data_IF_124753280675
#
_entry.id   IF_124753280675
#
_cell.length_a   1.000
_cell.length_b   1.000
_cell.length_c   1.000
_cell.angle_alpha   90.00
_cell.angle_beta   90.00
_cell.angle_gamma   90.00
#
_symmetry.space_group_name_H-M   'P 1'
#
loop_
_entity.id
_entity.type
_entity.pdbx_description
1 polymer ?
#
# COMPACT_ATOMS: atom_id res chain seq x y z
N UNK A 1 -3.69 -20.17 -21.46
CA UNK A 1 -2.40 -18.67 -20.83
C UNK A 1 -2.36 -17.44 -21.90
N UNK A 2 -2.81 -16.55 -20.44
CA UNK A 2 -3.20 -15.22 -21.86
C UNK A 2 -2.30 -14.80 -22.61
N UNK A 3 -2.75 -14.13 -23.91
CA UNK A 3 -1.72 -14.21 -24.60
C UNK A 3 -1.59 -12.81 -24.44
N UNK A 4 0.10 -13.06 -25.00
CA UNK A 4 0.52 -11.66 -25.14
C UNK A 4 -0.13 -10.22 -24.90
N UNK A 5 -0.41 -10.03 -26.33
CA UNK A 5 -2.22 -8.85 -26.70
C UNK A 5 -2.91 -8.35 -25.78
N UNK A 6 -3.33 -9.77 -24.58
CA UNK A 6 -4.05 -9.19 -23.58
C UNK A 6 -3.46 -8.88 -22.01
N UNK A 7 -2.00 -9.30 -22.27
CA UNK A 7 -1.04 -8.89 -20.63
C UNK A 7 -1.12 -7.49 -21.35
N UNK A 8 -0.44 -7.29 -22.58
CA UNK A 8 -0.32 -5.75 -23.42
C UNK A 8 -1.22 -4.44 -22.97
N UNK A 9 -2.98 -5.41 -22.79
CA UNK A 9 -3.94 -4.39 -23.15
C UNK A 9 -4.44 -4.27 -21.59
N UNK A 10 -4.05 -4.99 -20.64
CA UNK A 10 -4.37 -4.95 -18.94
C UNK A 10 -3.39 -4.12 -18.58
N UNK A 11 -2.18 -4.05 -19.28
CA UNK A 11 -0.81 -3.18 -18.65
C UNK A 11 -0.92 -1.98 -18.68
N UNK A 12 -1.67 -1.44 -20.37
CA UNK A 12 -2.22 -0.16 -20.89
C UNK A 12 -3.49 0.21 -20.21
N UNK A 13 -4.19 -0.91 -19.54
CA UNK A 13 -5.56 -0.27 -18.38
C UNK A 13 -4.65 0.25 -17.42
N UNK A 14 -3.96 -0.42 -16.90
CA UNK A 14 -3.15 -0.39 -15.49
C UNK A 14 -2.44 0.57 -15.73
N UNK A 15 -2.02 1.03 -16.55
CA UNK A 15 -0.85 2.29 -17.04
C UNK A 15 -1.84 3.26 -16.59
N UNK A 16 -2.96 3.36 -17.13
CA UNK A 16 -4.08 4.73 -17.75
C UNK A 16 -4.76 4.99 -16.14
N UNK A 17 -5.15 4.13 -15.60
CA UNK A 17 -5.23 4.35 -14.14
C UNK A 17 -4.14 4.75 -13.57
N UNK A 18 -3.12 4.33 -13.56
CA UNK A 18 -2.12 4.94 -12.61
C UNK A 18 -2.10 6.38 -12.76
N UNK A 19 -2.07 7.15 -14.24
CA UNK A 19 -1.77 8.26 -14.31
C UNK A 19 -3.11 9.07 -14.05
N UNK A 20 -4.27 8.54 -14.18
CA UNK A 20 -5.56 9.49 -13.31
C UNK A 20 -5.03 9.50 -11.79
N UNK A 21 -4.93 8.32 -11.12
CA UNK A 21 -4.29 8.10 -9.61
C UNK A 21 -3.22 9.37 -9.56
N UNK A 22 -2.16 9.54 -10.22
CA UNK A 22 -1.09 10.32 -10.18
C UNK A 22 -1.65 11.96 -10.13
N UNK A 23 -2.26 11.60 -11.14
CA UNK A 23 -2.82 13.32 -11.52
C UNK A 23 -3.59 13.81 -9.72
N UNK A 24 -4.97 13.28 -9.75
CA UNK A 24 -5.71 13.27 -8.28
C UNK A 24 -4.26 13.54 -7.09
N UNK A 25 -3.94 12.54 -6.95
CA UNK A 25 -2.92 12.86 -5.71
C UNK A 25 -1.90 13.82 -5.99
N UNK A 26 -1.04 14.18 -6.69
CA UNK A 26 -0.75 15.24 -7.06
C UNK A 26 -1.29 16.48 -6.97
N UNK A 27 -2.62 16.89 -7.28
CA UNK A 27 -3.06 18.18 -7.28
C UNK A 27 -3.05 18.40 -6.06
N UNK A 28 -4.11 16.94 -5.10
CA UNK A 28 -4.36 16.89 -3.48
C UNK A 28 -3.01 17.52 -2.88
N UNK A 29 -2.01 16.67 -3.38
CA UNK A 29 -1.04 17.19 -2.30
C UNK A 29 -0.10 18.83 -2.58
N UNK A 30 -0.55 19.45 -3.56
CA UNK A 30 -0.06 20.56 -4.06
C UNK A 30 -0.70 21.54 -3.16
N UNK A 31 -2.24 21.12 -3.19
CA UNK A 31 -3.29 21.81 -2.21
C UNK A 31 -2.87 21.87 -0.99
N UNK A 32 -2.70 20.36 -0.38
CA UNK A 32 -2.39 20.46 1.28
C UNK A 32 -1.50 21.14 1.53
N UNK A 33 0.29 20.94 0.63
CA UNK A 33 1.26 21.75 1.29
C UNK A 33 1.18 23.29 1.79
N UNK A 34 0.22 24.03 1.01
CA UNK A 34 -0.33 25.79 1.11
C UNK A 34 -0.57 25.04 2.66
N UNK A 35 -1.68 24.43 3.46
CA UNK A 35 -1.95 24.01 4.86
C UNK A 35 -0.66 23.81 5.90
N UNK A 36 0.30 23.59 5.51
CA UNK A 36 1.40 22.82 6.37
C UNK A 36 1.70 24.08 7.18
N UNK A 37 1.78 23.62 8.47
CA UNK A 37 1.77 25.07 9.31
C UNK A 37 3.89 25.10 9.19
N UNK A 38 4.14 26.56 8.66
CA UNK A 38 5.32 26.51 8.66
C UNK A 38 6.26 26.26 10.23
N UNK A 39 5.89 26.77 11.18
CA UNK A 39 6.30 26.39 12.41
C UNK A 39 6.97 24.56 11.94
N UNK A 40 6.13 23.73 11.70
CA UNK A 40 6.21 22.44 11.98
C UNK A 40 7.06 22.08 11.02
N UNK A 41 6.82 22.60 9.85
CA UNK A 41 8.06 22.53 8.41
C UNK A 41 9.34 22.51 8.84
N UNK A 42 9.55 24.18 9.40
CA UNK A 42 10.55 24.96 10.05
C UNK A 42 11.22 23.65 11.25
N UNK A 43 10.65 23.34 11.96
CA UNK A 43 11.45 22.17 12.98
C UNK A 43 11.45 21.07 12.64
N UNK A 44 10.99 20.29 11.86
CA UNK A 44 11.58 19.61 10.78
C UNK A 44 12.79 19.64 9.89
N UNK A 45 12.39 20.51 9.25
CA UNK A 45 14.04 21.06 8.31
C UNK A 45 15.11 21.36 9.29
N UNK A 46 15.23 22.00 10.23
CA UNK A 46 16.32 21.86 11.32
C UNK A 46 16.50 20.93 12.05
N UNK A 47 15.76 19.77 12.45
CA UNK A 47 15.93 18.84 13.34
C UNK A 47 16.52 17.64 12.21
N UNK A 48 15.92 17.93 10.75
CA UNK A 48 16.61 16.96 9.86
C UNK A 48 17.35 17.33 8.88
N UNK A 49 18.00 18.43 9.05
CA UNK A 49 19.29 19.11 8.37
C UNK A 49 18.37 19.13 6.69
N UNK A 50 17.16 19.16 6.49
CA UNK A 50 16.55 19.40 4.80
C UNK A 50 16.34 20.70 4.33
N UNK A 51 15.84 20.86 3.66
CA UNK A 51 15.16 21.93 2.97
C UNK A 51 13.88 22.16 3.23
N UNK A 52 13.25 23.07 3.31
CA UNK A 52 11.45 23.14 4.23
C UNK A 52 10.32 22.87 3.37
N UNK A 53 10.97 22.34 1.92
CA UNK A 53 9.87 22.20 0.71
C UNK A 53 9.40 20.46 1.78
N UNK A 54 11.30 19.73 1.17
CA UNK A 54 11.32 18.35 1.47
C UNK A 54 10.85 18.06 3.10
N UNK A 55 11.00 19.33 3.90
CA UNK A 55 10.14 19.19 5.19
C UNK A 55 8.12 18.81 5.23
N UNK A 56 7.79 19.74 4.49
CA UNK A 56 6.38 20.21 4.38
C UNK A 56 6.15 18.72 3.76
N UNK A 57 6.55 18.25 2.53
CA UNK A 57 6.11 17.03 2.09
C UNK A 57 5.82 15.82 2.82
N UNK A 58 7.38 15.81 3.77
CA UNK A 58 7.62 14.51 4.86
C UNK A 58 6.69 14.81 5.91
N UNK A 59 5.88 15.86 6.12
CA UNK A 59 4.76 16.19 7.17
C UNK A 59 3.81 15.22 6.72
N UNK A 60 3.21 15.91 5.46
CA UNK A 60 2.34 14.93 4.48
C UNK A 60 1.86 14.10 4.76
N UNK A 61 3.03 13.14 4.14
CA UNK A 61 3.49 11.57 4.58
C UNK A 61 3.24 11.14 5.69
N UNK A 62 3.71 11.37 6.65
CA UNK A 62 3.28 11.43 7.99
C UNK A 62 2.13 11.43 8.76
N UNK A 63 1.51 12.68 8.43
CA UNK A 63 0.07 12.46 8.33
C UNK A 63 -0.78 12.14 8.12
N UNK A 64 -0.46 11.24 6.68
CA UNK A 64 -1.71 10.33 6.11
C UNK A 64 -1.16 9.09 6.85
N UNK A 65 -0.37 8.79 7.41
CA UNK A 65 -0.06 7.66 8.01
C UNK A 65 0.86 6.63 6.83
N UNK A 66 1.34 6.97 6.24
CA UNK A 66 2.12 6.06 5.00
C UNK A 66 3.33 5.85 5.89
N UNK A 67 4.41 6.69 6.10
CA UNK A 67 5.26 6.24 6.65
C UNK A 67 5.92 7.95 7.73
N UNK A 68 7.32 7.16 8.54
CA UNK A 68 7.54 8.57 9.50
C UNK A 68 8.52 9.72 9.24
N UNK A 69 8.03 10.80 9.58
CA UNK A 69 8.56 12.00 8.90
C UNK A 69 10.31 11.89 8.67
N UNK A 70 11.25 10.86 9.88
CA UNK A 70 12.51 10.87 9.16
C UNK A 70 12.73 9.86 8.42
N UNK A 71 12.21 9.06 7.39
CA UNK A 71 11.68 8.14 6.86
C UNK A 71 11.69 8.32 5.56
N UNK A 72 10.37 9.43 5.47
CA UNK A 72 10.14 10.07 4.31
C UNK A 72 11.38 11.10 4.04
N UNK A 73 12.12 11.98 4.62
CA UNK A 73 12.60 12.71 4.41
C UNK A 73 13.86 11.95 3.88
N UNK A 74 14.70 11.05 4.48
CA UNK A 74 15.44 10.17 3.84
C UNK A 74 15.21 9.65 2.21
N UNK A 75 14.32 9.47 2.50
CA UNK A 75 13.56 8.81 0.98
C UNK A 75 14.07 10.07 -0.47
N UNK A 76 13.27 11.02 0.05
CA UNK A 76 13.09 11.94 -0.36
C UNK A 76 14.28 12.74 -0.82
N UNK A 77 15.56 12.60 0.52
CA UNK A 77 16.84 13.20 0.36
C UNK A 77 17.82 12.20 -0.49
N UNK A 78 17.38 10.92 -0.55
CA UNK A 78 18.42 9.81 -1.31
C UNK A 78 17.97 9.95 -2.83
N UNK A 79 16.78 10.44 -3.22
CA UNK A 79 16.75 10.94 -4.98
C UNK A 79 17.27 12.07 -5.35
N UNK A 80 17.29 13.27 -4.20
CA UNK A 80 17.77 14.66 -4.78
C UNK A 80 19.59 13.81 -4.57
N UNK A 81 19.93 13.53 -3.87
CA UNK A 81 21.43 13.06 -4.09
C UNK A 81 21.92 11.80 -5.20
N UNK A 82 20.88 10.87 -5.57
CA UNK A 82 20.95 10.21 -6.58
C UNK A 82 21.09 10.65 -7.87
N UNK A 83 19.81 12.12 -8.59
CA UNK A 83 20.07 13.17 -9.42
C UNK A 83 21.53 13.54 -9.66
N UNK A 84 21.91 14.24 -8.35
CA UNK A 84 23.47 14.97 -8.32
C UNK A 84 24.36 14.11 -8.71
N UNK A 85 24.57 12.88 -8.33
CA UNK A 85 25.01 11.87 -8.41
C UNK A 85 25.35 11.79 -10.55
N UNK A 86 23.80 11.39 -10.73
CA UNK A 86 23.57 11.10 -12.17
C UNK A 86 23.99 12.33 -13.06
N UNK A 87 24.20 13.54 -12.97
CA UNK A 87 24.47 15.28 -13.23
C UNK A 87 23.30 15.76 -13.51
N UNK A 88 22.36 15.67 -13.12
CA UNK A 88 20.94 15.88 -13.19
C UNK A 88 20.28 16.75 -11.67
N UNK A 89 21.16 17.78 -11.36
CA UNK A 89 21.18 17.94 -9.62
C UNK A 89 19.83 18.98 -9.78
N UNK A 90 18.91 18.77 -8.95
CA UNK A 90 18.03 19.82 -9.09
C UNK A 90 18.83 21.13 -8.76
N UNK A 91 18.31 22.64 -9.25
CA UNK A 91 19.04 23.37 -9.05
C UNK A 91 18.40 23.88 -7.27
N UNK A 92 18.89 24.27 -6.24
CA UNK A 92 18.91 24.82 -4.95
C UNK A 92 17.83 25.86 -4.84
N UNK A 93 16.59 26.39 -5.31
CA UNK A 93 15.60 26.99 -5.18
C UNK A 93 14.67 26.55 -4.87
N UNK A 94 14.05 27.38 -3.82
CA UNK A 94 12.80 26.60 -3.26
C UNK A 94 11.35 26.44 -4.52
N UNK A 95 11.34 27.20 -5.49
CA UNK A 95 10.74 26.55 -6.22
C UNK A 95 10.63 25.03 -6.98
N UNK A 96 11.96 24.99 -7.20
CA UNK A 96 12.32 23.82 -7.94
C UNK A 96 12.31 22.58 -6.72
N UNK A 97 13.26 23.03 -5.70
CA UNK A 97 12.73 21.69 -4.73
C UNK A 97 11.30 21.26 -4.41
N UNK A 98 10.48 22.33 -4.10
CA UNK A 98 9.05 22.26 -3.63
C UNK A 98 8.43 21.27 -4.65
N UNK A 99 8.46 21.69 -6.43
CA UNK A 99 8.30 21.01 -7.69
C UNK A 99 8.51 19.41 -7.49
N UNK A 100 10.00 19.54 -7.27
CA UNK A 100 10.77 18.20 -7.04
C UNK A 100 9.79 17.25 -5.93
N UNK A 101 9.47 17.76 -4.55
CA UNK A 101 9.33 17.14 -3.56
C UNK A 101 8.01 16.85 -3.66
N UNK A 102 6.87 17.58 -4.54
CA UNK A 102 5.80 17.04 -4.70
C UNK A 102 5.95 15.90 -5.62
N UNK A 103 6.84 15.79 -6.96
CA UNK A 103 6.60 14.89 -7.62
C UNK A 103 6.84 13.20 -7.01
N UNK A 104 8.04 13.45 -6.09
CA UNK A 104 8.58 12.76 -5.63
C UNK A 104 7.71 12.16 -4.73
N UNK A 105 7.32 13.20 -3.84
CA UNK A 105 6.05 12.67 -2.46
C UNK A 105 5.06 12.06 -2.89
N UNK A 106 4.88 12.41 -4.22
CA UNK A 106 3.51 11.41 -4.68
C UNK A 106 3.69 9.82 -5.01
N UNK A 107 4.94 9.74 -5.41
CA UNK A 107 5.58 8.68 -5.93
C UNK A 107 6.05 7.60 -4.54
N UNK A 108 6.52 8.20 -3.27
CA UNK A 108 6.66 7.74 -1.95
C UNK A 108 5.01 7.57 -1.69
N UNK A 109 4.11 8.20 -1.81
CA UNK A 109 3.19 8.04 -1.17
C UNK A 109 2.39 6.76 -1.56
N UNK A 110 2.43 7.04 -3.23
CA UNK A 110 1.84 5.54 -3.76
C UNK A 110 2.44 4.18 -3.87
N UNK A 111 3.61 4.60 -3.88
CA UNK A 111 4.51 3.14 -3.83
C UNK A 111 4.53 2.61 -1.71
N UNK A 112 4.71 3.31 -0.95
CA UNK A 112 5.03 2.69 0.43
C UNK A 112 3.60 3.07 0.73
N UNK A 113 2.50 3.29 0.34
CA UNK A 113 0.60 3.36 0.61
C UNK A 113 0.13 2.57 -0.28
N UNK A 114 -0.46 3.03 -1.09
CA UNK A 114 -1.48 2.45 -2.05
C UNK A 114 -0.94 1.15 -3.00
N UNK A 115 0.50 1.07 -3.40
CA UNK A 115 0.68 -0.02 -4.25
C UNK A 115 1.22 -1.18 -3.39
N UNK A 116 1.98 -0.87 -2.28
CA UNK A 116 2.21 -2.49 -1.47
C UNK A 116 1.01 -2.95 -0.72
N UNK A 117 0.07 -2.37 -0.51
CA UNK A 117 -1.63 -2.80 -0.64
C UNK A 117 -2.40 -3.34 -1.25
N UNK A 118 -2.16 -2.95 -2.45
CA UNK A 118 -3.17 -3.40 -3.82
C UNK A 118 -2.33 -4.98 -4.00
N UNK A 119 -0.73 -4.74 -4.06
CA UNK A 119 0.00 -6.21 -3.93
C UNK A 119 -0.31 -7.42 -2.91
N UNK A 120 -0.07 -6.94 -2.09
CA UNK A 120 -0.31 -7.75 -0.57
C UNK A 120 -2.05 -8.49 -0.97
N UNK A 121 -2.98 -7.87 -1.41
CA UNK A 121 -3.87 -8.18 -1.73
C UNK A 121 -4.33 -9.61 -2.76
N UNK A 122 -3.34 -8.71 -3.78
CA UNK A 122 -3.36 -9.86 -4.68
C UNK A 122 -2.10 -11.70 -4.61
N UNK A 123 -1.16 -11.12 -4.22
CA UNK A 123 -0.24 -11.98 -3.64
C UNK A 123 -0.91 -13.36 -2.85
N UNK A 124 -2.36 -12.87 -2.15
CA UNK A 124 -2.82 -14.43 -1.81
C UNK A 124 -3.09 -15.17 -2.32
N UNK A 125 -3.52 -15.22 -3.31
CA UNK A 125 -4.10 -16.40 -4.18
C UNK A 125 -2.99 -16.78 -5.16
N UNK A 126 -1.97 -15.79 -5.52
CA UNK A 126 -0.76 -16.91 -5.70
C UNK A 126 -0.12 -17.63 -4.75
N UNK A 127 0.06 -17.12 -3.37
CA UNK A 127 0.61 -17.79 -2.66
C UNK A 127 0.04 -19.33 -2.05
N UNK A 128 -1.19 -19.37 -2.31
CA UNK A 128 -2.59 -20.47 -2.54
C UNK A 128 -1.77 -21.23 -3.62
N UNK A 129 -1.39 -20.84 -4.85
CA UNK A 129 -1.48 -21.73 -6.36
C UNK A 129 -0.01 -22.19 -5.71
N UNK A 130 0.65 -21.50 -4.89
CA UNK A 130 2.21 -21.93 -4.94
C UNK A 130 2.75 -22.71 -3.88
N UNK A 131 1.43 -22.97 -3.10
CA UNK A 131 1.72 -23.82 -1.42
C UNK A 131 1.73 -25.64 -2.15
N UNK A 132 2.88 -26.10 -1.74
CA UNK A 132 3.35 -27.53 -1.83
C UNK A 132 4.37 -27.85 -3.23
N UNK A 133 4.88 -26.57 -4.03
CA UNK A 133 6.12 -26.81 -4.53
C UNK A 133 6.62 -27.48 -4.38
N UNK A 134 7.32 -27.45 -2.37
CA UNK A 134 8.67 -28.32 -1.96
C UNK A 134 7.80 -30.30 -2.76
N UNK A 135 8.79 -30.53 -3.86
CA UNK A 135 9.08 -31.76 -4.03
C UNK A 135 8.92 -32.40 -5.39
N UNK A 136 8.79 -33.26 -6.02
CA UNK A 136 8.88 -33.46 -7.50
C UNK A 136 7.87 -33.76 -8.15
N UNK A 137 7.81 -33.13 -9.06
CA UNK A 137 6.53 -33.08 -9.77
C UNK A 137 5.44 -32.33 -9.61
N UNK A 138 5.55 -31.23 -9.92
CA UNK A 138 4.35 -30.47 -10.11
C UNK A 138 3.22 -30.61 -11.20
N UNK A 139 1.80 -30.69 -11.53
CA UNK A 139 1.43 -31.09 -11.87
C UNK A 139 1.32 -30.06 -12.81
N UNK A 140 0.80 -30.78 -14.43
CA UNK A 140 1.25 -29.89 -15.79
C UNK A 140 0.14 -28.46 -15.53
N UNK A 141 -0.89 -28.68 -15.55
CA UNK A 141 -2.39 -27.79 -15.11
C UNK A 141 -1.81 -26.89 -14.24
N UNK A 142 -1.37 -27.36 -13.06
CA UNK A 142 -0.96 -26.35 -11.44
C UNK A 142 0.44 -25.53 -11.77
N UNK A 143 1.53 -26.35 -12.79
CA UNK A 143 2.66 -25.13 -12.92
C UNK A 143 2.34 -24.38 -14.34
N UNK A 144 1.42 -24.51 -15.55
CA UNK A 144 0.66 -23.33 -16.17
C UNK A 144 0.15 -22.92 -15.23
N UNK A 145 -1.15 -22.78 -14.66
CA UNK A 145 -1.76 -21.96 -13.59
C UNK A 145 -0.57 -20.65 -12.66
N UNK A 146 0.16 -21.50 -11.90
CA UNK A 146 1.31 -20.57 -11.18
C UNK A 146 2.05 -19.90 -12.19
N UNK A 147 2.55 -20.14 -13.45
CA UNK A 147 2.93 -19.24 -14.63
C UNK A 147 2.49 -18.11 -14.78
N UNK A 148 0.98 -18.55 -15.21
CA UNK A 148 -0.25 -17.39 -15.57
C UNK A 148 -0.65 -16.61 -14.50
N UNK A 149 -0.61 -16.87 -13.16
CA UNK A 149 -1.21 -16.43 -12.27
C UNK A 149 0.24 -15.26 -11.88
N UNK A 150 1.71 -15.32 -12.06
CA UNK A 150 2.82 -14.67 -12.40
C UNK A 150 2.82 -13.55 -12.73
N UNK A 151 2.40 -14.27 -14.19
CA UNK A 151 2.74 -13.47 -15.43
C UNK A 151 1.64 -12.24 -15.15
N UNK A 152 0.40 -12.76 -15.31
CA UNK A 152 -0.51 -11.59 -14.77
C UNK A 152 -0.49 -10.50 -13.52
N UNK A 153 0.18 -10.95 -12.53
CA UNK A 153 0.78 -10.24 -11.38
C UNK A 153 1.83 -9.61 -11.99
N UNK A 154 3.24 -9.95 -12.31
CA UNK A 154 4.43 -9.10 -12.44
C UNK A 154 4.15 -8.35 -13.96
N UNK A 155 3.12 -8.39 -14.72
CA UNK A 155 4.02 -7.73 -15.80
C UNK A 155 2.29 -7.08 -15.91
N UNK A 156 1.29 -6.85 -15.58
CA UNK A 156 -0.22 -6.23 -15.68
C UNK A 156 -0.37 -5.25 -14.00
N UNK A 157 0.50 -5.93 -13.57
CA UNK A 157 0.90 -4.89 -11.78
C UNK A 157 1.46 -4.36 -11.48
N UNK A 158 2.79 -4.83 -11.82
CA UNK A 158 4.03 -4.33 -10.93
C UNK A 158 5.37 -3.22 -12.01
N UNK A 159 5.05 -4.67 -13.29
CA UNK A 159 5.55 -3.79 -14.42
C UNK A 159 5.34 -2.20 -14.85
N UNK A 160 4.05 -2.19 -14.65
CA UNK A 160 4.04 -0.87 -15.43
C UNK A 160 4.15 0.28 -14.57
N UNK A 161 4.21 0.10 -13.18
CA UNK A 161 4.69 0.97 -12.31
C UNK A 161 6.06 1.43 -12.31
N UNK A 162 6.60 0.09 -12.10
CA UNK A 162 7.88 -0.22 -12.10
C UNK A 162 8.57 0.70 -13.59
N UNK A 163 8.09 1.17 -15.03
CA UNK A 163 8.05 1.52 -15.92
C UNK A 163 8.27 3.04 -16.20
N UNK A 164 7.13 3.16 -15.53
CA UNK A 164 6.75 5.14 -15.46
C UNK A 164 7.36 5.35 -14.43
N UNK A 165 7.85 4.70 -12.88
CA UNK A 165 8.78 5.54 -12.35
C UNK A 165 10.73 5.44 -13.03
N UNK A 166 10.63 4.54 -13.87
CA UNK A 166 11.48 4.47 -14.33
C UNK A 166 11.92 5.96 -15.49
N UNK A 167 10.98 6.06 -16.44
CA UNK A 167 10.83 7.16 -17.05
C UNK A 167 10.51 8.96 -16.27
N UNK A 168 10.17 8.88 -15.03
CA UNK A 168 9.79 9.82 -14.40
C UNK A 168 11.27 10.05 -13.86
N UNK A 169 12.41 9.30 -13.36
CA UNK A 169 13.28 9.05 -12.91
C UNK A 169 14.54 9.13 -13.67
N UNK A 170 15.36 10.43 -13.80
CA UNK A 170 16.41 10.16 -14.76
C UNK A 170 17.66 9.56 -14.71
N UNK A 171 17.61 8.15 -15.70
CA UNK A 171 19.04 7.91 -15.76
C UNK A 171 18.59 6.43 -14.55
N UNK A 172 17.71 6.38 -14.54
CA UNK A 172 17.30 5.32 -13.04
C UNK A 172 17.56 4.10 -14.01
N UNK A 173 18.16 3.41 -12.95
CA UNK A 173 18.60 1.19 -13.41
C UNK A 173 17.27 0.79 -13.25
N UNK A 174 17.08 -0.31 -13.63
CA UNK A 174 16.73 -1.61 -13.24
C UNK A 174 17.20 -2.01 -11.36
N UNK A 175 18.20 -1.87 -11.31
CA UNK A 175 18.70 -2.04 -9.75
C UNK A 175 18.28 -0.96 -9.06
N UNK A 176 17.73 0.09 -9.07
CA UNK A 176 17.30 1.74 -8.29
C UNK A 176 15.60 1.18 -8.09
N UNK A 177 15.31 0.86 -9.56
CA UNK A 177 13.78 0.51 -9.31
C UNK A 177 13.68 -0.78 -8.57
N UNK A 178 14.19 -1.95 -8.60
CA UNK A 178 14.35 -3.18 -7.61
C UNK A 178 14.75 -2.83 -6.68
N UNK A 179 15.78 -2.00 -5.93
CA UNK A 179 15.32 -1.38 -4.71
C UNK A 179 14.79 -0.54 -3.68
N UNK A 180 14.09 0.00 -4.57
CA UNK A 180 13.22 1.21 -4.21
C UNK A 180 12.15 0.58 -3.90
N UNK A 181 11.45 0.28 -4.81
CA UNK A 181 10.10 -0.82 -4.60
C UNK A 181 10.13 -2.38 -3.73
N UNK A 182 11.64 -2.74 -3.58
CA UNK A 182 11.97 -4.19 -2.81
C UNK A 182 11.90 -3.27 -1.28
N UNK A 183 12.72 -2.36 -1.34
CA UNK A 183 12.32 -1.72 0.09
C UNK A 183 11.16 -1.64 0.66
N UNK A 184 9.88 -0.65 -0.15
CA UNK A 184 8.71 -0.56 -0.01
C UNK A 184 7.78 -1.47 0.63
N UNK A 185 8.30 -2.68 -0.56
CA UNK A 185 7.53 -4.36 -0.06
C UNK A 185 7.89 -4.92 0.84
N UNK A 186 9.22 -4.87 1.37
CA UNK A 186 9.86 -5.91 2.59
C UNK A 186 10.34 -5.29 3.99
N UNK A 187 10.80 -3.33 3.44
CA UNK A 187 10.68 -2.42 4.67
C UNK A 187 12.00 -3.04 5.44
N UNK A 188 12.95 -3.97 4.64
CA UNK A 188 14.45 -4.06 4.71
C UNK A 188 15.46 -3.11 4.54
N UNK A 189 16.33 -3.20 5.77
CA UNK A 189 17.69 -2.20 5.58
C UNK A 189 18.02 -2.43 4.63
N UNK A 190 18.11 -0.67 3.91
CA UNK A 190 19.07 -0.69 2.36
C UNK A 190 20.40 -1.00 2.31
N UNK A 191 21.27 -0.95 3.59
CA UNK A 191 22.37 -1.76 3.95
C UNK A 191 22.78 -3.32 3.50
N UNK A 192 21.25 -3.49 3.76
CA UNK A 192 20.94 -5.56 3.89
C UNK A 192 20.24 -6.12 2.41
N UNK A 193 19.89 -5.43 1.70
CA UNK A 193 18.85 -5.58 0.31
C UNK A 193 19.64 -6.01 -0.46
N UNK A 194 20.83 -5.54 -1.33
CA UNK A 194 21.89 -6.06 -2.29
C UNK A 194 21.78 -7.54 -1.79
N UNK A 195 22.51 -8.46 -0.80
CA UNK A 195 22.68 -9.27 -0.49
C UNK A 195 21.74 -10.36 -0.44
N UNK A 196 20.27 -9.97 -0.23
CA UNK A 196 19.08 -10.44 0.52
C UNK A 196 18.84 -10.68 -1.40
N UNK A 197 18.65 -9.77 -2.36
CA UNK A 197 17.89 -10.04 -3.48
C UNK A 197 18.95 -10.96 -4.17
N UNK A 198 20.58 -11.04 -3.78
CA UNK A 198 20.91 -12.05 -4.65
C UNK A 198 20.14 -13.49 -4.29
N UNK A 199 20.25 -13.84 -3.32
CA UNK A 199 19.51 -14.82 -2.26
C UNK A 199 18.02 -15.91 -3.25
N UNK A 200 17.46 -13.87 -3.13
CA UNK A 200 15.69 -13.84 -4.28
C UNK A 200 15.89 -14.38 -5.62
N UNK A 201 17.44 -14.47 -5.93
CA UNK A 201 16.97 -14.15 -7.72
C UNK A 201 17.81 -15.64 -7.67
N UNK A 202 18.12 -16.32 -7.10
CA UNK A 202 18.35 -17.91 -6.71
C UNK A 202 17.25 -18.80 -6.57
N UNK A 203 16.12 -18.26 -5.77
CA UNK A 203 15.39 -18.87 -5.47
C UNK A 203 14.07 -18.58 -6.39
N UNK A 204 13.98 -17.58 -7.11
CA UNK A 204 13.34 -17.25 -8.20
C UNK A 204 13.47 -18.12 -9.37
N UNK A 205 15.12 -18.41 -9.75
CA UNK A 205 15.17 -19.30 -10.82
C UNK A 205 14.77 -20.63 -10.98
N UNK A 206 15.33 -20.62 -9.60
CA UNK A 206 14.67 -22.54 -8.88
C UNK A 206 13.60 -22.93 -8.96
N UNK A 207 12.43 -21.74 -8.41
CA UNK A 207 11.32 -21.85 -8.78
C UNK A 207 10.82 -22.53 -10.55
N UNK A 208 11.46 -21.24 -11.52
CA UNK A 208 10.86 -21.23 -12.91
C UNK A 208 11.78 -22.34 -13.18
N UNK A 209 12.74 -22.78 -12.98
CA UNK A 209 13.59 -24.29 -12.97
C UNK A 209 12.38 -25.45 -13.42
N UNK A 210 11.37 -25.68 -11.82
CA UNK A 210 11.07 -26.33 -11.44
C UNK A 210 9.47 -26.76 -12.36
N UNK A 211 9.11 -25.36 -12.52
CA UNK A 211 8.33 -25.23 -13.28
C UNK A 211 8.34 -25.34 -14.77
N UNK A 212 9.23 -25.46 -15.14
CA UNK A 212 9.69 -25.76 -16.93
C UNK A 212 9.96 -27.33 -16.74
N UNK A 213 10.58 -28.06 -15.87
CA UNK A 213 10.84 -29.40 -15.57
C UNK A 213 9.49 -29.93 -16.12
N UNK A 214 8.38 -29.32 -14.79
CA UNK A 214 7.04 -29.98 -15.52
C UNK A 214 6.29 -29.74 -16.17
N UNK A 215 6.55 -29.19 -17.04
CA UNK A 215 5.92 -28.71 -18.35
C UNK A 215 6.81 -29.59 -19.55
N UNK A 216 7.50 -29.97 -19.41
CA UNK A 216 8.67 -30.54 -20.43
C UNK A 216 8.29 -31.76 -20.16
N UNK A 217 7.74 -32.67 -19.45
CA UNK A 217 7.17 -34.29 -19.48
C UNK A 217 5.82 -34.23 -19.88
N UNK A 218 5.52 -32.85 -20.44
CA UNK A 218 4.10 -33.18 -21.30
C UNK A 218 4.06 -32.31 -22.59
N UNK A 219 5.68 -32.26 -23.10
CA UNK A 219 5.81 -31.17 -24.57
C UNK A 219 4.52 -31.92 -25.52
N UNK A 220 3.56 -32.29 -25.59
CA UNK A 220 3.01 -32.99 -26.70
C UNK A 220 2.21 -31.50 -27.17
N UNK A 221 2.18 -29.93 -26.79
CA UNK A 221 1.53 -29.00 -27.77
C UNK A 221 2.19 -27.70 -27.80
N UNK A 222 1.60 -27.04 -28.72
CA UNK A 222 2.43 -25.70 -29.27
C UNK A 222 2.28 -24.72 -28.02
N UNK A 223 1.18 -24.57 -27.04
CA UNK A 223 1.00 -23.61 -26.09
C UNK A 223 2.49 -24.44 -24.82
N UNK A 224 2.27 -25.18 -24.98
CA UNK A 224 3.62 -26.00 -24.12
C UNK A 224 5.16 -24.98 -24.38
N UNK A 225 5.23 -25.55 -25.59
CA UNK A 225 5.96 -25.30 -26.01
C UNK A 225 6.60 -23.32 -26.07
N UNK A 226 5.59 -22.71 -26.03
CA UNK A 226 5.49 -21.21 -25.81
C UNK A 226 5.83 -20.69 -24.35
N UNK A 227 5.14 -21.22 -23.95
CA UNK A 227 5.43 -21.65 -22.57
C UNK A 227 6.67 -21.91 -21.47
N UNK A 228 7.18 -22.83 -22.19
CA UNK A 228 8.30 -23.07 -21.81
C UNK A 228 10.00 -22.60 -22.27
N UNK A 229 9.36 -21.72 -23.51
CA UNK A 229 10.35 -20.52 -24.37
C UNK A 229 9.92 -19.03 -23.43
N UNK A 230 9.14 -19.16 -22.73
CA UNK A 230 8.78 -17.97 -22.10
C UNK A 230 9.72 -17.64 -21.08
N UNK A 231 9.62 -18.82 -20.45
CA UNK A 231 10.35 -19.53 -18.81
C UNK A 231 11.63 -19.05 -19.26
N UNK A 232 12.10 -19.91 -20.53
CA UNK A 232 13.49 -19.89 -20.33
C UNK A 232 14.31 -18.14 -20.51
N UNK A 233 13.31 -17.66 -21.37
CA UNK A 233 13.69 -16.36 -21.87
C UNK A 233 14.32 -15.73 -20.21
N UNK A 234 12.77 -15.72 -19.34
CA UNK A 234 12.62 -15.09 -18.19
C UNK A 234 13.80 -15.81 -17.07
N UNK A 235 14.17 -17.09 -16.98
CA UNK A 235 15.57 -17.97 -16.44
C UNK A 235 16.77 -17.03 -16.84
N UNK A 236 17.23 -16.94 -17.84
CA UNK A 236 18.15 -15.80 -18.74
C UNK A 236 18.16 -14.32 -18.12
N UNK A 237 17.06 -13.51 -18.53
CA UNK A 237 16.86 -12.49 -17.96
C UNK A 237 16.94 -12.72 -16.21
N UNK A 238 16.13 -13.20 -15.57
CA UNK A 238 16.60 -13.13 -14.21
C UNK A 238 18.36 -13.51 -13.89
N UNK A 239 19.26 -14.11 -14.54
CA UNK A 239 20.49 -14.64 -14.52
C UNK A 239 21.50 -13.35 -14.90
N UNK A 240 21.44 -12.20 -15.52
CA UNK A 240 21.59 -11.06 -15.58
C UNK A 240 21.98 -9.79 -14.38
N UNK A 241 22.99 -9.05 -14.73
CA UNK A 241 23.33 -8.25 -13.66
C UNK A 241 21.81 -7.71 -12.79
N UNK A 242 21.72 -6.88 -11.71
CA UNK A 242 20.63 -6.42 -11.22
C UNK A 242 20.41 -4.97 -12.46
N UNK A 243 21.42 -4.40 -12.85
CA UNK A 243 21.78 -2.78 -13.53
C UNK A 243 20.74 -3.18 -15.15
N UNK A 244 21.37 -4.59 -15.45
CA UNK A 244 20.77 -5.27 -17.05
C UNK A 244 19.54 -5.71 -17.29
N UNK A 245 18.93 -6.52 -15.92
CA UNK A 245 18.01 -6.86 -15.95
C UNK A 245 16.46 -6.20 -16.41
N UNK A 246 15.75 -6.98 -17.06
CA UNK A 246 14.20 -6.17 -17.53
C UNK A 246 13.33 -5.89 -16.85
N UNK A 247 12.77 -5.00 -17.23
CA UNK A 247 11.68 -4.32 -15.81
C UNK A 247 10.78 -6.00 -15.65
N UNK A 248 10.47 -6.39 -16.83
CA UNK A 248 9.72 -8.17 -16.71
C UNK A 248 10.30 -8.68 -15.32
N UNK A 249 11.90 -8.98 -15.44
CA UNK A 249 12.43 -9.97 -14.33
C UNK A 249 12.36 -9.13 -13.22
N UNK A 250 12.83 -7.75 -12.94
CA UNK A 250 12.62 -7.29 -11.60
C UNK A 250 11.07 -7.27 -10.84
N UNK A 251 10.07 -7.45 -12.01
CA UNK A 251 8.93 -7.35 -11.34
C UNK A 251 8.44 -8.94 -11.13
N UNK A 252 8.95 -10.06 -11.53
CA UNK A 252 9.43 -11.37 -11.36
C UNK A 252 9.90 -11.34 -9.90
N UNK A 253 11.25 -11.00 -9.47
CA UNK A 253 11.45 -10.59 -8.42
C UNK A 253 10.68 -9.96 -7.18
N UNK A 254 10.47 -8.66 -7.43
CA UNK A 254 9.46 -7.97 -6.51
C UNK A 254 7.99 -8.63 -5.99
N UNK A 255 7.69 -9.62 -7.06
CA UNK A 255 6.35 -10.64 -6.75
C UNK A 255 7.80 -11.41 -5.80
N UNK A 256 8.29 -12.22 -5.63
CA UNK A 256 8.84 -13.13 -5.37
C UNK A 256 8.77 -12.39 -3.69
N UNK A 257 9.24 -11.45 -3.16
CA UNK A 257 9.25 -11.16 -1.68
C UNK A 257 8.42 -10.33 -1.02
N UNK A 258 7.40 -10.25 -2.22
CA UNK A 258 6.34 -9.65 -1.68
C UNK A 258 5.54 -10.61 -0.38
N UNK A 259 5.52 -10.23 0.59
CA UNK A 259 5.36 -10.62 1.84
C UNK A 259 3.78 -11.46 2.00
N UNK A 260 3.85 -12.73 1.92
CA UNK A 260 3.34 -13.76 1.89
C UNK A 260 2.07 -13.64 3.39
N UNK A 261 1.03 -13.21 3.23
CA UNK A 261 -0.01 -13.57 4.44
C UNK A 261 0.09 -14.93 4.88
N UNK A 262 1.12 -15.43 5.84
CA UNK A 262 0.88 -16.54 6.86
C UNK A 262 -0.74 -16.60 7.14
N UNK A 263 -1.15 -17.82 6.93
CA UNK A 263 -2.42 -18.65 7.01
C UNK A 263 -2.44 -18.82 8.63
N UNK A 264 -2.80 -17.52 9.09
CA UNK A 264 -3.67 -16.99 10.12
C UNK A 264 -5.21 -17.72 10.15
N UNK A 265 -5.49 -18.42 10.80
CA UNK A 265 -6.45 -19.10 10.98
C UNK A 265 -7.99 -18.43 11.17
N UNK A 266 -8.98 -18.62 10.25
CA UNK A 266 -10.33 -17.87 10.61
C UNK A 266 -10.32 -16.46 9.87
N UNK A 267 -11.73 -16.61 8.56
CA UNK A 267 -12.32 -15.80 7.98
C UNK A 267 -11.80 -14.36 8.66
N UNK A 268 -10.92 -13.71 7.67
CA UNK A 268 -10.70 -12.50 7.98
C UNK A 268 -11.59 -11.92 6.51
N UNK A 269 -11.92 -10.95 6.49
CA UNK A 269 -13.14 -10.50 5.69
C UNK A 269 -12.20 -9.26 4.88
N UNK A 270 -11.93 -9.44 3.68
CA UNK A 270 -11.30 -8.63 2.78
C UNK A 270 -11.18 -6.87 3.22
N UNK A 271 -12.44 -7.01 4.53
CA UNK A 271 -12.01 -4.85 4.66
C UNK A 271 -11.41 -4.53 6.03
N UNK A 272 -10.69 -5.79 6.55
CA UNK A 272 -10.16 -5.61 7.50
C UNK A 272 -8.49 -5.97 7.18
N UNK A 273 -7.46 -4.93 7.42
CA UNK A 273 -6.42 -5.28 6.73
C UNK A 273 -5.82 -5.21 8.04
N UNK A 274 -5.11 -5.95 8.61
CA UNK A 274 -3.71 -6.06 9.52
C UNK A 274 -2.91 -5.76 9.26
N UNK A 275 -2.13 -4.70 9.21
CA UNK A 275 -0.92 -4.13 8.97
C UNK A 275 0.23 -4.47 9.90
N UNK A 276 1.09 -5.48 9.44
CA UNK A 276 2.18 -5.67 9.57
C UNK A 276 3.16 -4.88 11.06
N UNK A 277 2.60 -4.93 12.28
CA UNK A 277 3.22 -4.62 13.75
C UNK A 277 4.21 -3.51 13.30
N UNK A 278 3.47 -2.25 13.68
CA UNK A 278 4.45 -1.05 13.55
C UNK A 278 5.12 -0.86 14.87
N UNK A 279 6.92 -1.06 14.42
CA UNK A 279 7.83 -1.31 15.69
C UNK A 279 7.79 0.35 15.51
N UNK A 280 7.54 1.28 16.07
CA UNK A 280 7.30 2.65 16.38
C UNK A 280 7.58 2.97 17.77
N UNK A 281 8.95 2.82 18.64
CA UNK A 281 9.39 3.46 19.52
C UNK A 281 9.06 2.39 20.72
N UNK A 282 9.44 1.67 21.02
CA UNK A 282 9.26 0.57 22.52
C UNK A 282 8.27 0.39 22.47
N UNK A 283 7.14 0.67 21.91
CA UNK A 283 5.75 0.25 22.47
C UNK A 283 5.13 -1.02 21.40
N UNK A 284 5.52 -2.16 21.01
CA UNK A 284 4.43 -2.92 20.37
C UNK A 284 2.96 -2.36 20.18
N UNK A 285 3.11 -1.78 19.11
CA UNK A 285 1.02 -2.11 18.89
C UNK A 285 0.55 -2.99 19.20
N UNK A 286 -0.60 -2.71 19.72
CA UNK A 286 -0.90 -4.04 20.21
C UNK A 286 -1.51 -4.58 18.57
N UNK A 287 -1.63 -5.99 18.72
CA UNK A 287 -2.07 -6.35 17.31
C UNK A 287 -3.58 -6.48 16.88
N UNK A 288 -3.43 -5.66 15.36
CA UNK A 288 -4.83 -5.38 15.06
C UNK A 288 -5.85 -6.55 14.60
N UNK A 289 -6.31 -7.42 15.74
CA UNK A 289 -7.20 -8.05 14.84
C UNK A 289 -8.61 -7.98 14.72
N UNK A 290 -9.08 -7.08 14.98
CA UNK A 290 -10.80 -6.40 15.52
C UNK A 290 -11.21 -5.02 14.30
N UNK A 291 -12.09 -5.15 13.64
CA UNK A 291 -12.53 -3.65 13.65
C UNK A 291 -12.02 -2.94 14.19
N UNK A 292 -12.40 -3.04 15.19
CA UNK A 292 -12.71 -1.96 16.21
C UNK A 292 -11.05 -1.61 17.15
N UNK A 293 -9.83 -1.97 16.85
CA UNK A 293 -8.76 -1.81 16.69
C UNK A 293 -8.41 -0.55 15.80
N UNK A 294 -8.61 -0.50 14.65
CA UNK A 294 -8.65 0.06 13.65
C UNK A 294 -9.19 1.35 13.59
N UNK A 295 -10.87 1.33 14.68
CA UNK A 295 -11.25 2.71 14.33
C UNK A 295 -10.47 3.32 16.37
N UNK A 296 -10.09 2.23 17.23
CA UNK A 296 -9.17 3.04 18.10
C UNK A 296 -7.87 4.08 17.50
N UNK A 297 -7.39 3.21 16.48
CA UNK A 297 -5.72 3.55 16.50
C UNK A 297 -6.40 5.16 15.19
N UNK A 298 -7.28 4.91 14.75
CA UNK A 298 -7.50 6.05 13.56
C UNK A 298 -8.40 7.07 14.50
N UNK A 299 -8.66 7.01 15.51
CA UNK A 299 -9.51 7.70 16.49
C UNK A 299 -8.35 8.47 17.06
N UNK A 300 -7.95 7.75 17.55
CA UNK A 300 -6.40 8.55 18.49
C UNK A 300 -5.39 9.07 17.33
N UNK A 301 -5.53 8.71 15.82
CA UNK A 301 -5.03 9.34 14.53
C UNK A 301 -4.89 10.58 14.71
N UNK A 302 -6.29 10.90 14.59
CA UNK A 302 -7.33 12.17 13.92
C UNK A 302 -7.14 13.18 14.90
N UNK A 303 -6.62 13.10 16.00
CA UNK A 303 -6.40 13.88 16.86
C UNK A 303 -5.55 14.66 16.49
N UNK A 304 -4.20 14.23 15.66
CA UNK A 304 -3.07 15.51 14.68
C UNK A 304 -3.71 15.95 13.78
N UNK A 305 -4.80 15.61 13.32
CA UNK A 305 -5.85 16.35 12.34
C UNK A 305 -6.29 17.62 12.64
N UNK A 306 -7.15 18.75 12.02
CA UNK A 306 -7.76 19.89 12.41
C UNK A 306 -8.55 20.08 11.21
N UNK A 307 -10.11 20.74 11.88
CA UNK A 307 -11.52 20.86 10.98
C UNK A 307 -11.31 20.00 10.12
N UNK A 308 -11.85 20.22 8.93
CA UNK A 308 -12.47 19.24 7.62
C UNK A 308 -11.29 18.63 7.51
N UNK A 309 -10.00 18.49 7.52
CA UNK A 309 -9.38 17.41 7.38
C UNK A 309 -9.87 16.13 8.26
N UNK A 310 -9.79 16.21 9.26
CA UNK A 310 -9.56 15.34 10.38
C UNK A 310 -11.56 14.84 10.41
N UNK A 311 -12.39 15.66 9.77
CA UNK A 311 -14.13 15.20 10.07
C UNK A 311 -13.82 14.14 8.09
N UNK A 312 -13.04 14.14 7.29
CA UNK A 312 -13.20 13.64 6.09
C UNK A 312 -12.38 12.70 6.59
N UNK A 313 -11.49 12.27 7.50
CA UNK A 313 -10.64 11.48 7.32
C UNK A 313 -11.32 10.37 8.15
N UNK A 314 -11.70 11.02 9.19
CA UNK A 314 -12.72 9.73 10.24
C UNK A 314 -14.13 9.18 9.22
N UNK A 315 -14.68 9.85 8.66
CA UNK A 315 -15.61 9.56 7.57
C UNK A 315 -15.21 8.82 7.12
N UNK A 316 -14.33 8.78 6.26
CA UNK A 316 -13.48 7.60 5.45
C UNK A 316 -12.77 6.27 6.01
N UNK A 317 -12.82 6.66 7.36
CA UNK A 317 -12.37 5.27 8.27
C UNK A 317 -13.70 4.78 9.06
N UNK A 318 -14.73 5.93 9.46
CA UNK A 318 -15.45 4.48 9.80
C UNK A 318 -16.36 3.98 9.44
N UNK A 319 -16.74 4.22 7.74
CA UNK A 319 -17.58 3.98 6.93
C UNK A 319 -16.95 3.09 6.36
N UNK A 320 -15.33 2.61 6.72
CA UNK A 320 -14.49 1.18 6.57
C UNK A 320 -15.47 0.28 7.16
N UNK A 321 -14.95 0.86 8.77
CA UNK A 321 -15.38 -0.03 9.81
C UNK A 321 -16.51 -0.81 9.37
N UNK A 322 -17.46 0.58 9.52
CA UNK A 322 -19.39 -0.08 9.23
C UNK A 322 -19.61 -1.29 7.72
N UNK A 323 -18.45 -1.18 7.14
CA UNK A 323 -18.61 -1.89 5.63
C UNK A 323 -18.13 -3.60 6.10
N UNK A 324 -17.13 -3.29 6.81
CA UNK A 324 -16.70 -4.82 7.56
C UNK A 324 -17.75 -5.11 8.51
N UNK A 325 -18.58 -4.48 9.15
CA UNK A 325 -19.47 -4.97 10.11
C UNK A 325 -20.78 -5.55 9.25
N UNK A 326 -20.73 -4.60 8.41
CA UNK A 326 -22.39 -5.28 7.16
C UNK A 326 -21.60 -6.33 6.72
N UNK A 327 -20.07 -6.54 6.09
CA UNK A 327 -20.28 -8.04 5.79
C UNK A 327 -20.49 -9.53 6.69
N UNK A 328 -20.18 -9.15 8.25
CA UNK A 328 -20.23 -9.64 8.81
C UNK A 328 -22.07 -9.72 9.57
N UNK A 329 -23.25 -9.62 8.34
CA UNK A 329 -24.33 -9.40 8.84
C UNK A 329 -25.46 -8.43 9.83
N UNK A 330 -24.61 -7.65 10.15
CA UNK A 330 -24.66 -6.73 11.16
C UNK A 330 -25.92 -5.93 10.56
N UNK A 331 -26.77 -5.42 11.32
CA UNK A 331 -28.04 -4.55 10.96
C UNK A 331 -26.87 -2.99 11.50
N UNK A 332 -27.46 -1.94 10.54
CA UNK A 332 -27.24 -0.80 11.08
C UNK A 332 -26.89 -0.46 12.47
N UNK A 333 -28.41 -0.50 13.38
CA UNK A 333 -28.07 -0.79 14.53
C UNK A 333 -27.17 -1.18 15.27
N UNK A 334 -27.00 -1.96 15.13
CA UNK A 334 -25.92 -3.08 15.93
C UNK A 334 -24.33 -2.65 15.71
N UNK A 335 -24.27 -2.57 14.75
CA UNK A 335 -22.98 -1.94 13.71
C UNK A 335 -22.89 -0.67 14.84
N UNK A 336 -23.83 0.39 14.65
CA UNK A 336 -23.29 1.79 15.52
C UNK A 336 -23.40 1.59 16.98
N UNK A 337 -24.09 0.58 17.19
CA UNK A 337 -23.95 -0.04 18.94
C UNK A 337 -22.62 -0.35 19.52
N UNK A 338 -22.44 -1.14 18.66
CA UNK A 338 -21.10 -2.04 18.76
C UNK A 338 -19.73 -0.69 18.72
N UNK A 339 -19.65 -0.24 17.85
CA UNK A 339 -18.73 1.05 17.65
C UNK A 339 -19.32 1.91 18.50
N UNK A 340 -19.60 2.60 19.40
CA UNK A 340 -20.03 3.41 20.52
C UNK A 340 -19.45 2.52 21.31
N UNK A 341 -20.25 1.70 21.61
CA UNK A 341 -19.90 0.58 23.02
C UNK A 341 -18.20 0.48 22.90
N UNK A 342 -17.62 -0.24 21.79
CA UNK A 342 -15.76 -0.37 21.70
C UNK A 342 -15.28 1.23 21.99
N UNK A 343 -15.63 1.95 21.52
CA UNK A 343 -15.24 3.56 21.33
C UNK A 343 -14.99 4.16 22.79
N UNK A 344 -16.21 3.77 23.78
CA UNK A 344 -15.88 4.36 25.05
C UNK A 344 -15.49 3.11 26.44
N UNK A 345 -15.26 1.63 26.22
CA UNK A 345 -14.70 0.88 26.76
C UNK A 345 -13.07 1.58 26.59
N UNK A 346 -12.56 1.42 25.11
CA UNK A 346 -11.42 1.43 24.86
C UNK A 346 -10.34 2.69 25.26
N UNK A 347 -11.23 3.13 25.01
CA UNK A 347 -10.63 5.06 24.90
C UNK A 347 -10.83 5.92 26.21
N UNK A 348 -11.80 4.81 26.97
CA UNK A 348 -12.17 5.38 28.79
C UNK A 348 -12.73 6.57 28.62
N UNK A 349 -13.68 6.74 27.60
CA UNK A 349 -15.03 7.52 27.73
C UNK A 349 -16.01 7.65 28.80
N UNK A 350 -16.53 8.65 29.04
CA UNK A 350 -17.84 8.72 30.02
C UNK A 350 -19.24 8.12 29.32
N UNK A 351 -19.49 7.39 28.89
CA UNK A 351 -20.16 6.01 28.73
C UNK A 351 -21.48 6.93 28.82
N UNK A 352 -22.16 7.92 30.12
CA UNK A 352 -23.27 8.23 30.35
C UNK A 352 -24.45 8.66 29.59
N UNK A 353 -24.15 9.25 28.30
CA UNK A 353 -24.91 9.26 27.08
C UNK A 353 -25.10 8.54 26.14
N UNK A 354 -24.56 7.34 26.15
CA UNK A 354 -24.69 6.23 25.04
C UNK A 354 -25.78 5.77 24.73
N UNK A 355 -26.32 5.15 25.64
CA UNK A 355 -27.84 4.65 25.34
C UNK A 355 -28.69 5.63 24.68
N UNK A 356 -28.54 6.82 25.57
CA UNK A 356 -29.32 7.88 24.82
C UNK A 356 -29.14 8.15 23.47
N UNK A 357 -28.12 8.12 22.85
CA UNK A 357 -27.81 8.51 21.80
C UNK A 357 -28.29 7.33 20.75
N UNK A 358 -27.72 5.72 20.83
CA UNK A 358 -28.25 4.61 20.24
C UNK A 358 -29.79 4.90 20.18
N UNK A 359 -30.54 5.37 21.34
CA UNK A 359 -32.24 5.18 21.02
C UNK A 359 -32.46 6.24 20.12
N UNK A 360 -31.34 7.42 20.31
CA UNK A 360 -32.09 8.37 19.18
C UNK A 360 -31.60 8.17 17.59
N UNK A 361 -30.74 7.45 17.79
CA UNK A 361 -30.47 7.09 16.42
C UNK A 361 -31.26 5.91 16.03
N UNK A 362 -31.83 4.61 16.53
CA UNK A 362 -32.90 3.57 16.19
C UNK A 362 -34.24 4.61 15.71
N UNK A 363 -34.88 5.84 16.20
CA UNK A 363 -35.64 6.71 16.15
C UNK A 363 -35.31 7.32 14.67
N UNK A 364 -34.30 7.58 14.18
CA UNK A 364 -33.60 8.21 13.05
C UNK A 364 -33.92 7.25 12.27
N UNK A 365 -32.78 6.40 12.04
CA UNK A 365 -33.19 5.08 11.15
C UNK A 365 -34.01 4.49 10.34
N UNK A 366 -35.24 4.44 11.42
CA UNK A 366 -36.43 3.92 11.25
C UNK A 366 -37.18 4.69 10.12
N UNK A 367 -37.01 5.91 10.24
CA UNK A 367 -37.62 6.84 9.26
C UNK A 367 -36.93 7.11 8.14
N UNK A 368 -35.28 6.86 8.05
CA UNK A 368 -34.53 7.12 6.75
C UNK A 368 -35.24 6.34 5.66
N UNK A 369 -34.49 6.75 3.99
CA UNK A 369 -34.76 6.07 3.46
C UNK A 369 -33.47 4.85 3.45
N UNK A 370 -33.19 3.87 2.68
CA UNK A 370 -32.26 2.44 3.07
C UNK A 370 -30.83 3.47 1.72
N UNK A 371 -31.26 4.30 0.84
CA UNK A 371 -30.11 4.79 0.55
C UNK A 371 -29.00 5.61 1.61
N UNK A 372 -29.63 6.59 2.56
CA UNK A 372 -29.60 7.34 3.75
C UNK A 372 -28.93 7.19 4.68
N UNK A 373 -29.23 5.62 4.88
CA UNK A 373 -28.63 4.54 6.34
C UNK A 373 -27.23 4.69 6.76
N UNK A 374 -26.62 4.00 5.32
CA UNK A 374 -25.19 4.01 5.58
C UNK A 374 -24.07 5.38 5.95
N UNK A 375 -25.12 6.25 5.50
CA UNK A 375 -24.70 7.84 5.79
C UNK A 375 -24.71 8.31 7.11
N UNK A 376 -25.26 7.55 7.93
CA UNK A 376 -26.33 8.34 8.92
C UNK A 376 -25.68 7.33 10.01
N UNK A 377 -25.30 6.09 9.94
CA UNK A 377 -24.63 5.44 10.15
C UNK A 377 -23.18 5.74 10.46
N UNK A 378 -22.55 6.55 9.65
CA UNK A 378 -21.15 7.49 9.61
C UNK A 378 -21.20 8.70 10.13
N UNK A 379 -22.08 9.07 10.30
CA UNK A 379 -22.50 10.74 10.56
C UNK A 379 -22.91 10.82 12.30
N UNK A 380 -23.46 9.46 12.78
CA UNK A 380 -23.69 9.83 13.80
C UNK A 380 -22.58 9.13 14.86
N UNK A 381 -21.90 8.00 14.89
CA UNK A 381 -20.61 7.68 15.18
C UNK A 381 -19.21 9.23 14.97
N UNK A 382 -19.28 9.46 14.04
CA UNK A 382 -18.71 10.58 13.92
C UNK A 382 -18.45 12.01 14.80
N UNK A 383 -19.81 12.29 14.76
CA UNK A 383 -20.62 13.39 15.85
C UNK A 383 -20.09 12.96 17.47
N UNK A 384 -20.86 11.50 17.57
CA UNK A 384 -19.97 11.14 19.21
C UNK A 384 -18.55 11.30 19.37
N UNK A 385 -17.91 11.01 18.52
CA UNK A 385 -16.40 10.76 18.18
C UNK A 385 -15.80 12.15 18.68
N UNK A 386 -16.28 13.13 17.81
CA UNK A 386 -16.09 14.81 17.83
C UNK A 386 -16.39 15.36 19.32
N UNK A 387 -17.57 14.98 19.82
CA UNK A 387 -18.25 15.66 21.26
C UNK A 387 -17.42 15.10 22.15
N UNK A 388 -17.32 13.54 22.07
CA UNK A 388 -16.89 13.25 23.54
C UNK A 388 -15.07 12.53 23.52
N UNK A 389 -14.43 12.83 22.45
CA UNK A 389 -13.15 12.61 21.62
C UNK A 389 -12.04 13.64 22.08
N UNK A 390 -12.26 15.09 21.01
CA UNK A 390 -12.00 16.12 21.03
C UNK A 390 -12.56 17.28 21.55
N UNK A 391 -13.57 17.32 22.01
CA UNK A 391 -13.84 18.42 22.98
C UNK A 391 -14.56 19.55 21.90
N UNK A 392 -14.84 20.81 22.31
CA UNK A 392 -15.16 21.86 21.72
C UNK A 392 -13.84 22.34 20.63
N UNK A 393 -12.15 21.73 20.85
CA UNK A 393 -10.87 22.59 19.85
C UNK A 393 -11.53 22.17 18.66
N UNK A 394 -12.55 22.71 17.93
CA UNK A 394 -13.36 22.25 16.50
C UNK A 394 -14.33 23.81 16.65
N UNK A 395 -14.30 24.74 16.49
CA UNK A 395 -14.25 25.83 16.23
C UNK A 395 -12.60 26.64 15.66
#
# INVERSE_FOLDING_TARGET
MLLEPDIEKLAIESRQKLVQEFADKYANLRERVKRVPEADAQRISEQLCCPSEIAMIAYLINMDGIMGVKQAVRLLSEELQRRAIVGDSIPNLPGNIMEFALTEGRWVSHIYGSFVRQLEIHVRGLANLEEGIEGPAVEVEKALSIIAARTKMSETIIAPVADEWQKEHPKATSKDALMFFGQAITKWNISTLNGKFLQIQRRTQALFRVLRESLLTASDSFTMDAAINRIDMLIEELGRSFEEMTLRAVSHLLLHIAPRQATGRGDRSPYVSVGVTSTRGNKAEPDLASPFDFLERDVKLAKRRLGIEREEYLKHKIARVLRVLKYQEHTHVESVEKCLTEIVDRLEIDGSQLEKIIEDFKVTIANAQEAERDNLSVVTILSFVTSNVYGADSV
#
